data_IF_249957206332
#
_entry.id   IF_249957206332
#
_cell.length_a   1.000
_cell.length_b   1.000
_cell.length_c   1.000
_cell.angle_alpha   90.00
_cell.angle_beta   90.00
_cell.angle_gamma   90.00
#
_symmetry.space_group_name_H-M   'P 1'
#
loop_
_entity.id
_entity.type
_entity.pdbx_description
1 polymer ?
#
# COMPACT_ATOMS: atom_id res chain seq x y z
N UNK A 1 -16.47 26.65 43.91
CA UNK A 1 -16.48 27.12 42.38
C UNK A 1 -15.91 26.43 41.87
N UNK A 2 -16.29 25.21 41.07
CA UNK A 2 -15.35 23.85 40.27
C UNK A 2 -15.72 24.13 39.21
N UNK A 3 -14.79 24.46 38.05
CA UNK A 3 -14.62 24.68 36.52
C UNK A 3 -14.54 23.40 36.06
N UNK A 4 -15.61 23.01 35.47
CA UNK A 4 -15.44 21.55 34.58
C UNK A 4 -15.30 21.97 33.34
N UNK A 5 -14.05 21.38 32.82
CA UNK A 5 -13.44 21.24 31.57
C UNK A 5 -14.71 20.40 30.22
N UNK A 6 -14.80 20.98 29.20
CA UNK A 6 -15.63 20.37 28.51
C UNK A 6 -15.17 20.11 27.40
N UNK A 7 -14.91 18.73 27.86
CA UNK A 7 -14.62 17.52 27.14
C UNK A 7 -15.46 17.38 25.74
N UNK A 8 -14.14 16.99 24.55
CA UNK A 8 -15.09 16.39 22.94
C UNK A 8 -16.37 17.10 22.69
N UNK A 9 -16.76 18.26 21.81
CA UNK A 9 -17.68 18.05 20.93
C UNK A 9 -17.68 17.67 19.88
N UNK A 10 -18.34 16.34 19.32
CA UNK A 10 -18.72 15.72 18.38
C UNK A 10 -19.05 16.45 17.21
N UNK A 11 -18.54 16.45 16.05
CA UNK A 11 -19.37 17.22 15.06
C UNK A 11 -19.57 16.09 14.52
N UNK A 12 -20.89 15.59 13.70
CA UNK A 12 -21.38 15.02 13.09
C UNK A 12 -20.63 15.62 11.70
N UNK A 13 -20.06 15.48 11.25
CA UNK A 13 -19.73 15.41 9.45
C UNK A 13 -20.32 14.83 8.77
N UNK A 14 -21.86 15.50 8.11
CA UNK A 14 -22.26 14.83 6.98
C UNK A 14 -21.39 14.52 6.16
N UNK A 15 -20.83 13.28 5.87
CA UNK A 15 -20.06 13.48 4.60
C UNK A 15 -20.97 13.38 3.24
N UNK A 16 -21.29 14.10 2.20
CA UNK A 16 -21.54 13.85 1.55
C UNK A 16 -20.86 13.07 0.22
N UNK A 17 -21.33 11.43 -0.05
CA UNK A 17 -20.73 10.51 -0.85
C UNK A 17 -19.86 11.54 -1.91
N UNK A 18 -19.00 12.24 -2.35
CA UNK A 18 -18.29 12.46 -3.53
C UNK A 18 -17.48 11.44 -3.09
N UNK A 19 -17.77 10.74 -4.35
CA UNK A 19 -16.74 9.35 -4.66
C UNK A 19 -15.85 10.40 -4.89
N UNK A 20 -14.35 10.04 -4.55
CA UNK A 20 -12.76 10.71 -4.94
C UNK A 20 -12.62 9.66 -6.47
N UNK A 21 -13.34 10.24 -7.24
CA UNK A 21 -13.14 10.26 -8.84
C UNK A 21 -11.75 10.90 -9.13
N UNK A 22 -11.38 11.98 -8.16
CA UNK A 22 -10.01 12.48 -9.11
C UNK A 22 -8.77 11.86 -8.57
N UNK A 23 -7.87 11.41 -9.07
CA UNK A 23 -6.43 11.03 -8.75
C UNK A 23 -5.96 9.58 -9.56
N UNK A 24 -6.71 9.48 -10.75
CA UNK A 24 -5.74 8.31 -11.74
C UNK A 24 -4.40 8.18 -12.07
N UNK A 25 -4.76 9.78 -12.64
CA UNK A 25 -3.29 10.12 -13.37
C UNK A 25 -1.92 9.96 -12.38
N UNK A 26 -1.88 10.23 -11.28
CA UNK A 26 -1.01 9.87 -10.35
C UNK A 26 -0.96 8.94 -9.54
N UNK A 27 -0.82 7.83 -9.77
CA UNK A 27 -0.79 6.37 -8.95
C UNK A 27 0.79 6.36 -9.01
N UNK A 28 1.07 6.06 -7.21
CA UNK A 28 2.37 5.82 -6.48
C UNK A 28 2.40 4.45 -6.93
N UNK A 29 3.51 3.83 -7.39
CA UNK A 29 3.74 2.71 -7.59
C UNK A 29 3.70 1.42 -6.52
N UNK A 30 3.05 1.30 -5.51
CA UNK A 30 2.43 0.75 -4.41
C UNK A 30 0.80 0.51 -4.90
N UNK A 31 0.21 1.94 -4.86
CA UNK A 31 -1.40 2.06 -5.68
C UNK A 31 -1.06 1.51 -6.90
N UNK A 32 -0.21 1.32 -8.45
CA UNK A 32 -1.05 1.14 -9.41
C UNK A 32 -0.05 -0.56 -9.03
N UNK A 33 0.72 -1.34 -8.00
CA UNK A 33 0.48 -2.33 -7.83
C UNK A 33 -0.63 -3.28 -7.10
N UNK A 34 -1.01 -2.48 -6.11
CA UNK A 34 -2.16 -2.61 -5.44
C UNK A 34 -3.72 -2.87 -6.79
N UNK A 35 -3.94 -1.77 -7.76
CA UNK A 35 -4.91 -1.74 -8.62
C UNK A 35 -4.77 -2.67 -9.71
N UNK A 36 -3.68 -3.14 -10.15
CA UNK A 36 -2.87 -4.42 -11.05
C UNK A 36 -3.52 -5.45 -10.41
N UNK A 37 -3.01 -6.10 -9.29
CA UNK A 37 -3.31 -6.79 -8.40
C UNK A 37 -4.97 -7.00 -8.41
N UNK A 38 -5.86 -6.21 -8.26
CA UNK A 38 -7.03 -6.21 -8.13
C UNK A 38 -7.68 -6.48 -9.21
N UNK A 39 -7.34 -6.04 -10.42
CA UNK A 39 -7.70 -5.95 -12.01
C UNK A 39 -7.42 -7.93 -12.61
N UNK A 40 -6.14 -8.56 -12.21
CA UNK A 40 -6.16 -9.26 -12.42
C UNK A 40 -7.15 -10.73 -11.52
N UNK A 41 -6.98 -10.36 -10.40
CA UNK A 41 -7.98 -11.38 -9.34
C UNK A 41 -9.62 -11.11 -10.26
N UNK A 42 -10.10 -10.45 -10.65
CA UNK A 42 -11.51 -9.60 -11.78
C UNK A 42 -11.13 -10.92 -12.98
N UNK A 43 -9.79 -11.04 -14.04
CA UNK A 43 -9.89 -11.54 -14.60
C UNK A 43 -9.77 -12.95 -14.21
N UNK A 44 -9.04 -13.47 -13.24
CA UNK A 44 -9.38 -15.31 -12.71
C UNK A 44 -10.91 -15.04 -12.12
N UNK A 45 -11.40 -13.98 -11.64
CA UNK A 45 -13.08 -14.68 -11.35
C UNK A 45 -13.93 -14.31 -13.20
N UNK A 46 -13.89 -13.34 -13.44
CA UNK A 46 -14.49 -13.80 -14.50
C UNK A 46 -14.33 -14.73 -15.67
N UNK A 47 -13.13 -15.90 -15.69
CA UNK A 47 -12.56 -16.80 -16.29
C UNK A 47 -12.86 -18.03 -15.52
N UNK A 48 -13.43 -17.85 -14.34
CA UNK A 48 -13.68 -18.80 -13.28
C UNK A 48 -12.26 -20.12 -13.33
N UNK A 49 -11.15 -19.62 -13.29
CA UNK A 49 -9.48 -19.68 -13.08
C UNK A 49 -9.87 -20.17 -11.31
N UNK A 50 -9.39 -21.54 -11.15
CA UNK A 50 -8.68 -21.42 -9.72
C UNK A 50 -7.41 -21.20 -9.62
N UNK A 51 -7.11 -20.21 -8.39
CA UNK A 51 -6.10 -19.39 -8.37
C UNK A 51 -5.94 -20.30 -6.64
N UNK A 52 -4.85 -19.86 -6.33
CA UNK A 52 -4.13 -20.00 -5.10
C UNK A 52 -5.30 -19.75 -3.85
N UNK A 53 -5.76 -18.93 -4.18
CA UNK A 53 -7.25 -18.38 -3.46
C UNK A 53 -8.16 -19.57 -3.45
N UNK A 54 -8.02 -20.23 -3.98
CA UNK A 54 -9.68 -21.04 -4.62
C UNK A 54 -9.88 -20.33 -5.36
N UNK A 55 -11.37 -20.85 -5.51
CA UNK A 55 -12.22 -19.83 -6.46
C UNK A 55 -13.08 -18.75 -6.31
N UNK A 56 -13.06 -17.48 -7.07
CA UNK A 56 -13.29 -15.99 -6.60
C UNK A 56 -14.84 -16.03 -7.23
N UNK A 57 -15.70 -16.12 -6.18
CA UNK A 57 -17.21 -16.33 -6.72
C UNK A 57 -17.93 -14.51 -6.25
N UNK A 58 -17.26 -14.35 -5.18
CA UNK A 58 -17.75 -12.44 -4.84
C UNK A 58 -16.51 -12.08 -5.02
N UNK A 59 -16.12 -10.81 -5.50
CA UNK A 59 -15.46 -9.81 -5.39
C UNK A 59 -14.71 -8.07 -5.15
N UNK A 60 -15.17 -7.52 -4.38
CA UNK A 60 -15.64 -6.43 -4.04
C UNK A 60 -14.07 -5.47 -3.54
N UNK A 61 -14.38 -4.18 -3.47
CA UNK A 61 -13.26 -3.42 -2.90
C UNK A 61 -13.38 -3.32 -1.10
N UNK A 62 -14.47 -3.10 -1.18
CA UNK A 62 -15.05 -3.51 0.35
C UNK A 62 -15.97 -3.90 0.49
N UNK A 63 -16.96 -4.17 1.50
CA UNK A 63 -18.09 -5.13 1.42
C UNK A 63 -18.99 -4.13 0.82
N UNK A 64 -19.78 -4.72 -0.05
CA UNK A 64 -20.63 -4.37 -0.54
C UNK A 64 -20.64 -3.37 -1.81
N UNK A 65 -19.42 -3.18 -2.08
CA UNK A 65 -18.38 -2.43 -2.78
C UNK A 65 -18.44 -2.80 -4.20
N UNK A 66 -18.98 -3.98 -4.97
CA UNK A 66 -18.55 -4.24 -6.09
C UNK A 66 -17.67 -3.77 -7.07
N UNK A 67 -16.65 -4.57 -7.64
CA UNK A 67 -15.80 -4.40 -8.54
C UNK A 67 -16.52 -4.71 -9.92
N UNK A 68 -16.68 -4.24 -11.15
CA UNK A 68 -17.52 -4.10 -11.93
C UNK A 68 -16.74 -4.13 -13.40
N UNK A 69 -16.24 -4.81 -13.63
CA UNK A 69 -16.16 -5.13 -15.19
C UNK A 69 -15.98 -7.21 -15.95
N UNK A 70 -17.29 -7.28 -16.07
CA UNK A 70 -17.01 -8.73 -16.49
C UNK A 70 -16.62 -9.21 -17.97
N UNK A 71 -16.01 -8.39 -18.18
CA UNK A 71 -15.72 -8.46 -19.64
C UNK A 71 -13.91 -8.09 -19.69
N UNK A 72 -13.55 -7.73 -18.43
CA UNK A 72 -11.92 -7.32 -18.30
C UNK A 72 -10.92 -8.71 -18.79
N UNK A 73 -10.14 -8.88 -19.67
CA UNK A 73 -9.45 -9.94 -19.47
C UNK A 73 -7.99 -8.91 -19.88
N UNK A 74 -6.68 -9.54 -18.85
CA UNK A 74 -5.95 -8.97 -18.57
C UNK A 74 -4.34 -9.90 -19.50
N UNK A 75 -4.91 -11.06 -20.15
CA UNK A 75 -3.72 -12.00 -21.02
C UNK A 75 -3.91 -10.84 -22.34
N UNK A 76 -4.03 -9.37 -22.34
CA UNK A 76 -3.67 -8.43 -23.67
C UNK A 76 -2.75 -7.28 -22.82
N UNK A 77 -1.45 -7.30 -23.46
CA UNK A 77 -0.36 -6.17 -23.34
C UNK A 77 -1.14 -4.54 -23.45
N UNK A 78 -1.72 -3.89 -22.30
CA UNK A 78 -1.96 -2.81 -22.13
C UNK A 78 -1.49 -1.49 -21.68
N UNK A 79 -0.92 -0.21 -22.43
CA UNK A 79 -0.48 0.68 -22.23
C UNK A 79 -0.77 0.99 -20.68
N UNK A 80 0.05 1.88 -20.25
CA UNK A 80 0.02 2.47 -18.79
C UNK A 80 -1.95 2.86 -18.85
N UNK A 81 -1.77 4.29 -20.08
CA UNK A 81 -3.04 5.07 -20.13
C UNK A 81 -4.32 4.04 -20.56
N UNK A 82 -4.54 2.77 -20.92
CA UNK A 82 -5.34 1.82 -21.36
C UNK A 82 -6.00 0.93 -20.24
N UNK A 83 -4.50 0.99 -19.14
CA UNK A 83 -4.82 0.13 -17.66
C UNK A 83 -5.55 1.41 -16.79
N UNK A 84 -5.13 2.34 -16.95
CA UNK A 84 -5.76 3.42 -15.83
C UNK A 84 -6.99 3.53 -16.33
N UNK A 85 -7.58 3.54 -17.50
CA UNK A 85 -8.80 3.92 -18.22
C UNK A 85 -9.73 2.48 -17.37
N UNK A 86 -9.30 0.91 -17.78
CA UNK A 86 -9.71 -0.48 -17.14
C UNK A 86 -9.70 -0.16 -15.87
N UNK A 87 -9.03 0.33 -14.96
CA UNK A 87 -9.39 0.96 -13.52
C UNK A 87 -10.94 1.37 -13.53
N UNK A 88 -10.55 2.64 -14.03
CA UNK A 88 -11.84 3.74 -14.05
C UNK A 88 -12.60 2.85 -14.24
N UNK A 89 -13.35 2.24 -15.05
CA UNK A 89 -14.34 1.65 -15.70
C UNK A 89 -15.07 0.66 -14.87
N UNK A 90 -13.55 -0.33 -14.00
CA UNK A 90 -13.88 -1.55 -13.54
C UNK A 90 -14.28 -0.99 -11.89
N UNK A 91 -14.73 0.43 -11.82
CA UNK A 91 -14.80 0.84 -10.59
C UNK A 91 -13.42 0.19 -9.28
N UNK A 92 -12.33 -0.28 -10.04
CA UNK A 92 -11.04 -0.62 -9.41
C UNK A 92 -10.55 0.40 -8.44
N UNK A 93 -10.59 0.48 -7.20
CA UNK A 93 -9.98 1.83 -6.21
C UNK A 93 -9.24 1.91 -5.25
N UNK A 94 -8.48 2.38 -4.70
CA UNK A 94 -7.78 2.21 -3.58
C UNK A 94 -8.39 1.70 -2.50
N UNK A 95 -8.00 0.89 -1.81
CA UNK A 95 -8.29 0.60 -0.15
C UNK A 95 -8.21 2.00 0.35
N UNK A 96 -9.34 2.05 2.11
CA UNK A 96 -8.93 3.17 2.94
C UNK A 96 -7.89 2.87 3.42
N UNK A 97 -7.34 3.73 3.92
CA UNK A 97 -5.92 4.19 4.81
C UNK A 97 -6.13 3.52 6.17
N UNK A 98 -7.41 3.58 6.76
CA UNK A 98 -7.56 2.41 8.36
C UNK A 98 -8.42 1.60 7.37
N UNK A 99 -8.56 0.96 6.53
CA UNK A 99 -8.97 -0.55 6.44
C UNK A 99 -7.74 -1.31 6.70
N UNK A 100 -7.93 -2.44 7.13
CA UNK A 100 -6.87 -3.77 7.20
C UNK A 100 -7.06 -4.51 5.89
N UNK A 101 -7.92 -4.73 5.20
CA UNK A 101 -8.24 -5.11 3.68
C UNK A 101 -7.79 -4.48 2.98
N UNK A 102 -7.20 -4.70 1.95
CA UNK A 102 -7.13 -3.76 0.47
C UNK A 102 -8.60 -4.36 -0.39
N UNK A 103 -8.81 -5.59 -0.67
CA UNK A 103 -10.40 -6.12 -1.49
C UNK A 103 -10.83 -7.41 -0.66
N UNK A 104 -11.90 -7.22 -0.93
CA UNK A 104 -12.91 -8.77 -0.58
C UNK A 104 -13.07 -9.82 -1.52
N UNK A 105 -12.66 -11.06 -1.45
CA UNK A 105 -12.89 -12.61 -1.82
C UNK A 105 -13.77 -13.33 -1.10
N UNK A 106 -15.11 -13.48 -1.79
CA UNK A 106 -15.91 -14.14 -1.17
C UNK A 106 -16.14 -14.11 0.82
N UNK A 107 -16.35 -12.90 0.62
CA UNK A 107 -16.47 -12.10 2.41
C UNK A 107 -15.26 -12.04 3.28
N UNK A 108 -14.21 -12.85 2.56
CA UNK A 108 -12.86 -12.49 3.34
C UNK A 108 -11.92 -11.42 2.66
N UNK A 109 -11.49 -10.58 3.51
CA UNK A 109 -10.70 -9.37 3.51
C UNK A 109 -9.25 -10.00 2.66
N UNK A 110 -8.43 -9.16 2.37
CA UNK A 110 -7.22 -9.56 2.14
C UNK A 110 -6.19 -8.25 1.40
N UNK A 111 -5.37 -8.47 2.13
CA UNK A 111 -4.21 -7.63 1.80
C UNK A 111 -3.19 -7.26 1.18
N UNK A 112 -3.14 -6.45 0.08
CA UNK A 112 -2.07 -6.79 -0.51
C UNK A 112 -0.98 -5.99 -0.26
N UNK A 113 0.60 -6.53 -0.30
CA UNK A 113 1.43 -5.99 -0.14
C UNK A 113 2.36 -5.87 -1.58
N UNK A 114 3.16 -5.17 -1.95
CA UNK A 114 4.14 -5.03 -3.03
C UNK A 114 5.65 -4.79 -2.05
N UNK A 115 6.07 -6.25 -2.44
CA UNK A 115 7.43 -6.63 -1.68
C UNK A 115 8.69 -5.67 -2.51
N UNK A 116 8.61 -5.02 -3.93
CA UNK A 116 9.51 -4.62 -4.22
C UNK A 116 9.41 -3.05 -4.68
N UNK A 117 8.33 -2.38 -3.73
CA UNK A 117 7.64 -1.18 -4.41
C UNK A 117 8.08 -0.31 -3.03
N UNK A 118 8.28 -0.44 -1.59
CA UNK A 118 8.39 0.16 -0.94
C UNK A 118 10.34 0.15 -0.46
N UNK A 119 10.43 1.63 -0.42
CA UNK A 119 11.67 1.43 0.43
C UNK A 119 11.94 0.83 1.57
N UNK A 120 12.32 -0.23 2.26
CA UNK A 120 12.59 -0.79 2.87
C UNK A 120 12.42 0.72 4.35
N UNK A 121 12.16 0.22 5.31
CA UNK A 121 11.71 1.08 6.23
C UNK A 121 13.27 1.20 6.77
N UNK A 122 13.61 2.39 6.98
CA UNK A 122 14.81 2.51 6.98
C UNK A 122 15.31 2.26 8.47
N UNK A 123 14.32 2.38 9.42
CA UNK A 123 14.66 2.06 11.00
C UNK A 123 13.33 1.43 11.17
N UNK A 124 12.72 0.34 11.86
CA UNK A 124 11.44 -0.12 12.23
C UNK A 124 10.47 0.94 12.05
N UNK A 125 9.25 0.54 11.16
CA UNK A 125 7.99 2.25 11.32
C UNK A 125 8.48 3.41 11.32
N UNK A 126 9.25 4.02 10.91
CA UNK A 126 9.90 5.36 11.05
C UNK A 126 9.89 5.85 9.93
N UNK A 127 8.74 6.48 9.44
CA UNK A 127 8.96 7.36 8.35
C UNK A 127 10.08 8.56 7.90
N UNK A 128 10.62 8.57 6.94
CA UNK A 128 11.68 9.91 6.35
C UNK A 128 11.63 10.06 6.70
N UNK A 129 10.17 11.16 6.94
CA UNK A 129 10.04 13.05 6.90
C UNK A 129 10.15 13.03 8.74
N UNK A 130 10.53 11.98 9.65
CA UNK A 130 10.90 12.07 11.02
C UNK A 130 12.17 12.46 11.43
N UNK A 131 12.92 11.71 10.01
CA UNK A 131 14.25 12.00 10.30
C UNK A 131 14.80 12.83 9.54
N UNK A 132 14.17 13.67 8.41
CA UNK A 132 14.63 14.61 8.12
C UNK A 132 14.58 16.18 9.13
N UNK A 133 13.13 16.09 9.62
CA UNK A 133 13.24 16.75 10.62
C UNK A 133 14.77 17.06 11.45
N UNK A 134 14.97 15.71 12.04
CA UNK A 134 16.00 15.65 13.50
C UNK A 134 17.02 16.21 12.22
N UNK A 135 17.68 15.27 11.38
CA UNK A 135 18.78 15.76 10.89
C UNK A 135 18.63 17.57 10.60
N UNK A 136 17.91 17.57 10.09
CA UNK A 136 17.51 19.50 9.97
C UNK A 136 18.31 20.27 11.45
N UNK A 137 17.27 19.82 11.81
CA UNK A 137 17.77 20.45 13.08
C UNK A 137 19.73 20.14 14.03
N UNK A 138 19.73 19.18 13.55
CA UNK A 138 21.35 18.42 13.84
C UNK A 138 22.28 19.32 12.82
N UNK A 139 21.80 19.83 11.56
CA UNK A 139 22.65 20.15 10.28
C UNK A 139 23.68 19.12 10.02
N UNK A 140 22.79 17.94 9.85
CA UNK A 140 23.41 16.54 9.07
C UNK A 140 22.82 16.27 7.82
N UNK A 141 23.60 15.82 7.06
CA UNK A 141 23.17 15.61 6.01
C UNK A 141 22.87 13.85 5.83
N UNK A 142 21.70 13.64 5.47
CA UNK A 142 20.60 12.48 5.34
C UNK A 142 21.25 10.94 4.56
N UNK A 143 22.21 11.74 3.81
CA UNK A 143 23.21 10.73 2.89
C UNK A 143 23.71 9.70 3.60
N UNK A 144 24.43 9.94 4.80
CA UNK A 144 25.03 8.90 5.74
C UNK A 144 24.15 8.12 6.06
N UNK A 145 23.12 8.42 6.54
CA UNK A 145 21.92 7.41 7.08
C UNK A 145 21.49 6.63 5.71
N UNK A 146 21.30 6.88 4.59
CA UNK A 146 20.93 6.40 3.45
C UNK A 146 21.75 5.40 2.91
N UNK A 147 23.02 5.81 2.55
CA UNK A 147 24.36 4.91 2.49
C UNK A 147 24.62 3.22 3.63
N UNK A 148 24.11 3.75 5.33
CA UNK A 148 24.06 3.06 6.12
C UNK A 148 23.49 1.92 5.86
N UNK A 149 21.86 2.14 5.70
CA UNK A 149 21.12 1.27 5.10
C UNK A 149 20.76 0.99 3.71
N UNK A 150 21.35 1.30 2.89
CA UNK A 150 21.52 0.51 1.83
C UNK A 150 23.20 -0.26 1.88
N UNK A 151 23.47 -0.69 2.83
CA UNK A 151 24.94 -1.12 3.05
C UNK A 151 24.47 -2.54 3.58
N UNK A 152 23.75 -2.27 5.03
CA UNK A 152 22.79 -3.21 5.65
C UNK A 152 21.94 -4.23 4.68
N UNK A 153 20.81 -3.45 3.73
CA UNK A 153 19.89 -4.04 3.10
C UNK A 153 20.91 -5.27 2.03
N UNK A 154 22.22 -4.71 1.55
CA UNK A 154 22.92 -6.05 0.92
C UNK A 154 23.84 -6.73 1.72
N UNK A 155 23.93 -6.20 2.47
CA UNK A 155 24.57 -7.49 3.67
C UNK A 155 23.61 -8.50 4.09
N UNK A 156 22.56 -7.97 4.36
CA UNK A 156 21.59 -8.83 4.50
C UNK A 156 20.89 -9.64 3.07
N UNK A 157 20.57 -8.95 2.06
CA UNK A 157 20.20 -9.69 1.10
C UNK A 157 21.90 -11.25 0.45
N UNK A 158 22.25 -10.81 0.51
CA UNK A 158 24.18 -12.03 0.76
C UNK A 158 24.08 -12.54 1.75
N UNK A 159 22.97 -12.66 2.89
CA UNK A 159 23.22 -13.07 3.70
C UNK A 159 24.42 -13.54 4.67
N UNK A 160 24.74 -11.95 4.90
CA UNK A 160 26.43 -11.79 5.53
C UNK A 160 26.14 -11.40 7.21
N UNK A 161 24.74 -10.74 7.23
CA UNK A 161 24.38 -10.49 8.65
C UNK A 161 22.95 -10.86 8.37
N UNK A 162 22.30 -10.46 9.73
CA UNK A 162 20.83 -11.74 9.74
C UNK A 162 20.12 -9.96 10.33
N UNK A 163 18.85 -10.04 10.94
CA UNK A 163 17.83 -9.06 10.64
C UNK A 163 18.13 -8.38 12.02
N UNK A 164 18.32 -8.80 13.01
CA UNK A 164 18.93 -8.34 13.89
C UNK A 164 20.32 -8.32 14.14
N UNK A 165 21.04 -7.13 14.21
CA UNK A 165 22.58 -6.88 14.26
C UNK A 165 22.58 -6.20 15.21
N UNK A 166 24.15 -6.35 16.44
CA UNK A 166 24.03 -5.41 17.34
C UNK A 166 25.43 -4.61 16.61
N UNK A 167 25.67 -3.29 16.65
CA UNK A 167 26.15 -2.11 16.52
C UNK A 167 27.70 -2.60 16.86
N UNK A 168 27.91 -3.36 17.79
CA UNK A 168 29.44 -3.53 17.50
C UNK A 168 29.70 -4.98 16.69
N UNK A 169 28.84 -5.59 16.04
CA UNK A 169 29.39 -6.22 14.98
C UNK A 169 30.25 -5.76 14.23
N UNK A 170 31.79 -6.23 13.24
CA UNK A 170 32.60 -5.37 12.27
C UNK A 170 31.70 -5.45 11.30
N UNK A 171 30.51 -6.13 10.48
CA UNK A 171 29.97 -6.11 9.27
C UNK A 171 28.65 -4.97 9.88
N UNK A 172 28.47 -4.28 11.22
CA UNK A 172 27.51 -3.44 11.52
C UNK A 172 28.16 -2.17 10.43
N UNK A 173 26.61 -1.39 9.43
CA UNK A 173 27.02 -0.30 9.00
C UNK A 173 26.66 0.94 9.88
N UNK A 174 26.31 0.62 11.27
CA UNK A 174 25.86 1.46 11.98
C UNK A 174 26.55 1.45 13.20
#
# INVERSE_FOLDING_TARGET
MSKKKKYFQHRKRLQSQKFQLQKINHLNFGEFGEFFIKAQLLCFQNQNVRTVFGNIQKFENAPNQLIQNKKLNLFQLFTNTELISCFEKSNILKSKNNSKADVFRNNRGVSIKMLNGSYPTLVNHTHRQNFLRVLESLKLDIQILDTCILEYHSLRQNNKIGEDILNSHPLSPF
#
